data_IF_775445527419
#
_entry.id   IF_775445527419
#
_cell.length_a   1.000
_cell.length_b   1.000
_cell.length_c   1.000
_cell.angle_alpha   90.00
_cell.angle_beta   90.00
_cell.angle_gamma   90.00
#
_symmetry.space_group_name_H-M   'P 1'
#
loop_
_entity.id
_entity.type
_entity.pdbx_description
1 polymer ?
#
# COMPACT_ATOMS: atom_id res chain seq x y z
N UNK A 1 9.77 2.10 18.43
CA UNK A 1 10.25 3.23 17.55
C UNK A 1 11.00 3.02 16.94
N UNK A 2 12.42 2.37 17.23
CA UNK A 2 13.87 2.09 16.72
C UNK A 2 13.46 1.63 15.04
N UNK A 3 12.81 0.44 15.12
CA UNK A 3 12.46 -0.26 14.04
C UNK A 3 11.53 0.49 12.85
N UNK A 4 10.29 1.18 13.11
CA UNK A 4 9.87 1.77 12.52
C UNK A 4 10.65 3.40 11.65
N UNK A 5 11.76 4.03 12.32
CA UNK A 5 12.58 4.28 11.80
C UNK A 5 14.04 4.15 10.65
N UNK A 6 13.95 3.07 11.02
CA UNK A 6 14.65 1.87 10.49
C UNK A 6 14.30 1.65 8.80
N UNK A 7 12.95 1.99 8.78
CA UNK A 7 11.86 1.73 7.78
C UNK A 7 11.54 2.28 6.83
N UNK A 8 11.67 3.96 7.27
CA UNK A 8 10.67 4.60 6.90
C UNK A 8 11.34 4.82 5.23
N UNK A 9 12.76 4.88 4.98
CA UNK A 9 13.29 5.36 3.90
C UNK A 9 12.78 4.40 2.98
N UNK A 10 12.22 2.89 3.15
CA UNK A 10 11.54 1.97 2.60
C UNK A 10 9.72 2.47 2.36
N UNK A 11 9.45 2.90 3.22
CA UNK A 11 7.89 3.23 2.74
C UNK A 11 7.52 5.05 2.16
N UNK A 12 8.37 4.84 1.19
CA UNK A 12 8.13 6.26 0.51
C UNK A 12 7.15 6.04 -0.41
N UNK A 13 7.11 5.04 -1.36
CA UNK A 13 6.39 4.56 -2.15
C UNK A 13 5.26 3.74 -1.85
N UNK A 14 3.92 3.76 -1.87
CA UNK A 14 3.16 2.76 -0.90
C UNK A 14 2.22 2.60 -2.51
N UNK A 15 1.90 1.24 -2.37
CA UNK A 15 0.94 0.72 -3.53
C UNK A 15 -0.47 -0.01 -2.47
N UNK A 16 -1.45 0.66 -2.56
CA UNK A 16 -2.60 -0.62 -1.78
C UNK A 16 -3.53 -1.04 -3.16
N UNK A 17 -3.60 -2.55 -2.96
CA UNK A 17 -4.61 -3.45 -3.81
C UNK A 17 -6.16 -3.93 -3.01
N UNK A 18 -7.16 -3.18 -2.89
CA UNK A 18 -8.03 -3.66 -2.44
C UNK A 18 -9.19 -3.16 -2.83
N UNK A 19 -10.41 -3.85 -2.80
CA UNK A 19 -11.32 -4.03 -3.57
C UNK A 19 -12.74 -3.00 -3.04
N UNK A 20 -12.37 -2.81 -1.45
CA UNK A 20 -12.81 -2.15 -0.40
C UNK A 20 -11.94 -0.62 -0.70
N UNK A 21 -12.86 0.47 -1.08
CA UNK A 21 -12.04 1.93 -0.60
C UNK A 21 -11.86 2.33 0.50
N UNK A 22 -13.06 2.12 1.18
CA UNK A 22 -12.70 2.60 2.84
C UNK A 22 -11.81 1.81 3.80
N UNK A 23 -11.38 0.45 3.74
CA UNK A 23 -10.55 -0.12 4.14
C UNK A 23 -8.86 0.46 3.26
N UNK A 24 -8.87 0.75 2.16
CA UNK A 24 -7.43 1.25 1.41
C UNK A 24 -7.76 2.82 2.00
N UNK A 25 -8.10 3.33 2.37
CA UNK A 25 -8.13 4.81 2.76
C UNK A 25 -7.82 4.53 4.50
N UNK A 26 -8.31 3.98 5.12
CA UNK A 26 -7.95 3.63 6.28
C UNK A 26 -6.61 3.08 6.56
N UNK A 27 -6.03 2.19 5.79
CA UNK A 27 -4.81 1.67 5.71
C UNK A 27 -3.99 2.85 5.57
N UNK A 28 -4.06 3.74 4.63
CA UNK A 28 -3.84 4.85 3.86
C UNK A 28 -3.23 6.28 5.28
N UNK A 29 -4.31 6.12 5.89
CA UNK A 29 -4.07 7.18 7.04
C UNK A 29 -3.17 6.81 8.32
N UNK A 30 -3.34 5.41 8.34
CA UNK A 30 -2.32 4.81 9.60
C UNK A 30 -1.23 4.81 8.75
N UNK A 31 -0.89 4.82 7.58
CA UNK A 31 0.44 5.38 6.76
C UNK A 31 1.32 5.95 6.67
N UNK A 32 0.50 7.27 6.98
CA UNK A 32 0.59 8.93 6.71
C UNK A 32 0.82 9.17 8.08
N UNK A 33 0.43 8.63 9.14
CA UNK A 33 0.59 9.32 10.70
C UNK A 33 2.00 8.21 11.12
N UNK A 34 2.73 7.43 10.12
CA UNK A 34 4.48 6.82 10.37
C UNK A 34 5.17 7.51 9.92
N UNK A 35 4.88 7.53 8.35
CA UNK A 35 5.80 8.54 7.75
C UNK A 35 5.09 9.46 6.41
N UNK A 36 6.09 10.62 6.15
CA UNK A 36 5.67 10.82 4.98
C UNK A 36 5.49 9.81 3.28
N UNK A 37 4.78 9.94 2.68
CA UNK A 37 4.89 8.80 1.55
C UNK A 37 3.73 9.76 0.86
N UNK A 38 4.14 8.92 -0.76
CA UNK A 38 3.28 8.98 -1.56
C UNK A 38 2.38 7.50 -2.02
N UNK A 39 1.27 7.79 -2.01
CA UNK A 39 0.40 6.29 -2.21
C UNK A 39 -0.86 6.22 -3.41
N UNK A 40 -0.61 4.90 -3.70
CA UNK A 40 -1.57 5.01 -4.95
C UNK A 40 -2.44 3.77 -4.26
N UNK A 41 -3.83 3.86 -4.58
CA UNK A 41 -4.75 2.52 -4.56
C UNK A 41 -5.25 1.97 -6.21
N UNK A 42 -5.48 1.02 -5.87
CA UNK A 42 -6.03 -0.19 -6.95
C UNK A 42 -7.17 -0.97 -6.50
N UNK A 43 -8.16 -0.80 -7.01
CA UNK A 43 -9.37 -1.71 -6.77
C UNK A 43 -9.21 -3.49 -7.30
N UNK A 44 -8.42 -3.57 -7.93
CA UNK A 44 -8.65 -5.02 -8.41
C UNK A 44 -6.49 -5.50 -8.53
N UNK A 45 -6.45 -6.72 -8.16
CA UNK A 45 -5.05 -6.83 -8.52
C UNK A 45 -4.27 -6.65 -9.69
N UNK A 46 -5.09 -6.70 -11.19
CA UNK A 46 -4.66 -6.69 -12.60
C UNK A 46 -4.64 -4.82 -12.65
N UNK A 47 -5.27 -4.44 -12.17
CA UNK A 47 -4.59 -2.55 -12.00
C UNK A 47 -3.90 -2.39 -10.48
N UNK A 48 -3.18 -3.22 -10.03
CA UNK A 48 -2.52 -2.82 -8.82
C UNK A 48 -1.20 -3.40 -9.49
N UNK A 49 -1.22 -4.58 -10.25
CA UNK A 49 0.06 -4.85 -11.09
C UNK A 49 0.58 -4.07 -12.48
N UNK A 50 -0.31 -3.42 -12.91
CA UNK A 50 -0.61 -2.41 -14.30
C UNK A 50 0.04 -1.38 -13.44
N UNK A 51 -0.20 -0.93 -12.63
CA UNK A 51 0.43 0.31 -11.61
C UNK A 51 1.97 0.05 -11.13
N UNK A 52 2.06 -0.90 -10.41
CA UNK A 52 3.53 -1.10 -9.82
C UNK A 52 4.59 -1.05 -10.80
N UNK A 53 4.17 -1.43 -12.64
CA UNK A 53 5.06 -1.23 -13.27
C UNK A 53 5.40 -0.37 -13.67
N UNK A 54 4.54 0.92 -13.29
CA UNK A 54 4.82 2.66 -13.44
C UNK A 54 5.46 3.53 -12.21
N UNK A 55 5.02 2.80 -11.17
CA UNK A 55 5.46 3.74 -10.07
C UNK A 55 6.50 3.10 -9.68
N UNK A 56 6.61 1.94 -9.30
CA UNK A 56 7.79 1.02 -8.64
C UNK A 56 7.75 1.14 -7.58
N UNK A 57 6.94 0.42 -6.75
CA UNK A 57 6.42 0.57 -5.62
C UNK A 57 7.57 -0.07 -4.56
N UNK A 58 8.00 0.61 -3.33
CA UNK A 58 9.06 -0.09 -2.15
C UNK A 58 8.21 -1.04 -1.35
N UNK A 59 6.58 -0.46 -1.06
CA UNK A 59 5.82 -1.64 -0.60
C UNK A 59 4.52 -1.79 -0.70
N UNK A 60 3.84 -2.85 -1.15
CA UNK A 60 2.88 -3.07 -1.76
C UNK A 60 1.48 -3.97 -0.68
N UNK A 61 0.76 -3.57 -0.17
CA UNK A 61 -0.46 -4.02 0.06
C UNK A 61 -1.51 -4.69 -0.52
N UNK A 62 -2.02 -5.93 -0.71
CA UNK A 62 -2.65 -6.73 -1.01
C UNK A 62 -3.69 -7.00 -0.25
N UNK A 63 -5.26 -6.93 -0.36
CA UNK A 63 -6.45 -7.50 0.33
C UNK A 63 -6.38 -8.52 -0.54
N UNK A 64 -6.56 -10.36 0.18
CA UNK A 64 -6.51 -11.28 -0.42
C UNK A 64 -7.94 -11.82 0.25
N UNK A 65 -9.50 -11.56 -0.69
CA UNK A 65 -10.69 -11.94 -0.19
C UNK A 65 -10.68 -13.16 -0.67
N UNK A 66 -10.74 -14.41 -0.11
CA UNK A 66 -11.44 -15.65 -0.66
C UNK A 66 -10.52 -16.87 0.32
N UNK A 67 -11.47 -17.93 0.38
CA UNK A 67 -11.21 -19.08 1.64
C UNK A 67 -9.99 -19.83 1.11
N UNK A 68 -9.29 -19.31 0.30
CA UNK A 68 -8.10 -20.16 -0.10
C UNK A 68 -6.92 -19.90 -0.20
N UNK A 69 -6.34 -18.68 1.10
CA UNK A 69 -5.31 -18.18 1.51
C UNK A 69 -4.98 -19.18 2.38
#
# INVERSE_FOLDING_TARGET
MKQIQRMAPLMQKVLIVDPAPASARMLGDLMRSITPLQMWTASTTRKGLDAARQINPQLIFVELAGADV
#
